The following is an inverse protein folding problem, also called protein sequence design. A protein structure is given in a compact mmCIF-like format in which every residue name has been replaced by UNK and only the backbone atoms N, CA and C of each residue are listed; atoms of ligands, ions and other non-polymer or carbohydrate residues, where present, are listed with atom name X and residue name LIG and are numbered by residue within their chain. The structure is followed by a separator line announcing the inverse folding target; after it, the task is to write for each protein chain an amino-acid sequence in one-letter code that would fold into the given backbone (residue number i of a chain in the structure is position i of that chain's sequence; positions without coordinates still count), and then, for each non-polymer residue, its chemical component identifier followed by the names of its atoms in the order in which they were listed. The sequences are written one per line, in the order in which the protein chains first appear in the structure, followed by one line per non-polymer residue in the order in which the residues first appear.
data_IF_772129514901
#
_entry.id   IF_772129514901
#
_cell.length_a   1.000
_cell.length_b   1.000
_cell.length_c   1.000
_cell.angle_alpha   90.00
_cell.angle_beta   90.00
_cell.angle_gamma   90.00
#
_symmetry.space_group_name_H-M   'P 1'
#
loop_
_entity.id
_entity.type
_entity.pdbx_description
1 polymer ?
#
# COMPACT_ATOMS: atom_id res chain seq x y z
N UNK A 1 1.60 11.32 -6.60
CA UNK A 1 1.90 11.77 -7.86
C UNK A 1 0.78 12.83 -8.34
N UNK A 2 0.28 13.54 -8.91
CA UNK A 2 -0.84 13.97 -9.86
C UNK A 2 -0.48 13.50 -11.22
N UNK A 3 -1.37 13.71 -11.67
CA UNK A 3 -1.62 13.05 -13.63
C UNK A 3 -0.79 13.88 -14.26
N UNK A 4 0.09 15.22 -13.97
CA UNK A 4 1.45 15.65 -14.69
C UNK A 4 2.54 15.41 -14.29
N UNK A 5 2.44 13.81 -13.69
CA UNK A 5 4.16 13.40 -12.82
C UNK A 5 4.29 13.97 -11.18
N UNK A 6 4.43 14.92 -10.41
CA UNK A 6 4.57 16.08 -10.00
C UNK A 6 4.10 15.22 -8.67
N UNK A 7 5.00 15.37 -8.21
CA UNK A 7 5.14 15.21 -6.62
C UNK A 7 5.00 16.17 -5.53
N UNK A 8 3.76 15.45 -4.59
CA UNK A 8 3.20 16.35 -3.80
C UNK A 8 2.61 15.85 -2.73
N UNK A 9 3.16 16.66 -1.34
CA UNK A 9 2.69 16.64 -0.08
C UNK A 9 0.90 16.40 -0.23
N UNK A 10 0.52 15.30 -0.04
CA UNK A 10 -1.25 15.56 0.29
C UNK A 10 -2.10 15.88 1.86
N UNK A 11 -1.47 15.67 2.26
CA UNK A 11 -1.38 15.78 3.92
C UNK A 11 -0.25 15.40 5.02
N UNK A 12 -0.54 16.13 5.82
CA UNK A 12 0.61 15.67 6.86
C UNK A 12 -0.34 16.17 8.25
N UNK A 13 0.28 14.71 9.41
CA UNK A 13 -0.09 15.21 10.32
C UNK A 13 0.53 14.25 11.91
N UNK A 14 1.06 15.17 12.33
CA UNK A 14 1.61 14.70 13.37
C UNK A 14 0.97 13.66 14.34
N UNK A 15 1.49 12.96 14.13
CA UNK A 15 0.84 11.55 15.39
C UNK A 15 1.51 11.51 16.40
N UNK A 16 1.33 11.66 17.40
CA UNK A 16 1.57 11.98 18.93
C UNK A 16 1.46 10.79 19.20
N UNK A 17 0.20 9.36 18.72
CA UNK A 17 0.49 7.86 19.24
C UNK A 17 -0.04 7.72 17.44
N UNK A 18 0.30 5.91 18.10
CA UNK A 18 0.22 4.97 17.24
C UNK A 18 -1.78 5.04 16.97
N UNK A 19 -1.94 5.37 15.24
CA UNK A 19 -2.58 4.90 14.67
C UNK A 19 -4.26 5.00 14.70
N UNK A 20 -4.74 6.42 15.69
CA UNK A 20 -6.04 6.67 16.07
C UNK A 20 -6.57 7.67 15.01
N UNK A 21 -5.95 8.01 14.10
CA UNK A 21 -6.15 9.37 13.18
C UNK A 21 -6.39 8.62 11.59
N UNK A 22 -6.62 7.77 11.19
CA UNK A 22 -6.08 7.54 9.56
C UNK A 22 -7.34 7.76 8.69
N UNK A 23 -8.51 7.48 9.77
CA UNK A 23 -10.09 8.08 8.99
C UNK A 23 -9.78 9.47 8.69
N UNK A 24 -9.89 9.92 9.39
CA UNK A 24 -9.92 11.71 9.49
C UNK A 24 -8.92 12.04 8.56
N UNK A 25 -7.43 11.79 8.51
CA UNK A 25 -6.91 12.03 7.39
C UNK A 25 -6.91 11.66 6.17
N UNK A 26 -7.90 10.60 5.73
CA UNK A 26 -7.98 10.41 4.37
C UNK A 26 -9.06 11.17 4.04
N UNK A 27 -10.26 11.14 4.68
CA UNK A 27 -11.57 12.32 4.71
C UNK A 27 -10.64 13.76 4.02
N UNK A 28 -9.94 14.09 4.64
CA UNK A 28 -8.89 15.63 4.56
C UNK A 28 -8.51 15.60 3.11
N UNK A 29 -7.82 14.53 2.79
CA UNK A 29 -7.15 14.01 1.28
C UNK A 29 -7.55 13.73 0.47
N UNK A 30 -8.92 13.60 1.08
CA UNK A 30 -9.82 12.29 -0.88
C UNK A 30 -10.04 14.01 -1.22
N UNK A 31 -9.35 13.42 -2.80
CA UNK A 31 -9.85 15.07 -3.45
C UNK A 31 -11.09 14.78 -4.24
N UNK A 32 -11.93 15.45 -4.22
CA UNK A 32 -13.17 16.02 -4.49
C UNK A 32 -13.41 15.57 -5.79
N UNK A 33 -14.03 14.58 -6.57
CA UNK A 33 -14.01 14.49 -7.82
C UNK A 33 -12.96 13.13 -8.65
N UNK A 34 -12.11 12.66 -8.02
CA UNK A 34 -11.39 11.52 -9.00
C UNK A 34 -11.68 10.42 -9.13
N UNK A 35 -11.52 9.83 -9.77
CA UNK A 35 -11.67 8.33 -10.12
C UNK A 35 -10.30 7.54 -9.58
N UNK A 36 -10.69 6.21 -9.35
CA UNK A 36 -9.62 5.02 -8.65
C UNK A 36 -8.30 5.65 -8.33
N UNK A 37 -7.52 5.63 -7.70
CA UNK A 37 -6.30 5.90 -7.20
C UNK A 37 -5.63 4.70 -6.92
N UNK A 38 -4.45 4.32 -6.51
CA UNK A 38 -3.80 3.32 -6.06
C UNK A 38 -2.85 3.46 -4.76
N UNK A 39 -3.69 3.25 -3.61
CA UNK A 39 -2.99 3.93 -2.42
C UNK A 39 -1.91 2.44 -1.80
N UNK A 40 -0.59 3.62 -1.80
CA UNK A 40 0.22 2.77 -1.37
C UNK A 40 0.42 3.25 0.37
N UNK A 41 0.83 2.63 1.08
CA UNK A 41 1.05 2.51 2.53
C UNK A 41 2.03 1.53 3.22
N UNK A 42 2.66 1.67 4.39
CA UNK A 42 4.23 1.14 5.15
C UNK A 42 3.46 -0.42 5.46
N UNK A 43 2.67 -0.27 6.08
CA UNK A 43 1.81 -1.19 6.96
C UNK A 43 1.01 -1.80 7.11
N UNK A 44 0.34 -3.17 6.95
CA UNK A 44 -0.91 -3.89 6.79
C UNK A 44 -2.02 -2.75 6.37
N UNK A 45 -3.15 -3.48 5.86
CA UNK A 45 -4.30 -2.82 5.24
C UNK A 45 -4.79 -2.25 6.76
N UNK A 46 -5.26 -1.12 6.36
CA UNK A 46 -5.88 -0.56 8.02
C UNK A 46 -7.65 -0.43 7.15
N UNK A 47 -8.45 -1.29 8.00
CA UNK A 47 -9.76 -1.12 7.69
C UNK A 47 -10.51 0.65 7.80
N UNK A 48 -9.62 1.07 8.00
CA UNK A 48 -9.92 2.76 7.70
C UNK A 48 -9.87 3.20 6.05
N UNK A 49 -9.03 2.31 5.24
CA UNK A 49 -8.70 2.44 4.26
C UNK A 49 -10.10 2.35 3.23
N UNK A 50 -10.03 0.96 3.62
CA UNK A 50 -11.60 0.31 2.81
C UNK A 50 -12.95 1.03 3.04
N UNK A 51 -12.87 1.85 4.56
CA UNK A 51 -14.30 2.57 4.50
C UNK A 51 -14.14 3.89 4.40
N UNK A 52 -12.80 4.70 4.10
CA UNK A 52 -12.78 6.12 3.50
C UNK A 52 -12.51 5.86 1.76
N UNK A 53 -11.91 4.65 1.09
CA UNK A 53 -12.08 4.63 -0.37
C UNK A 53 -11.85 3.45 -0.68
N UNK A 54 -13.52 3.16 -0.61
CA UNK A 54 -13.40 1.29 -0.68
C UNK A 54 -12.93 1.09 -2.58
N UNK A 55 -12.89 2.33 -3.48
CA UNK A 55 -11.77 1.62 -4.59
C UNK A 55 -10.96 1.37 -4.41
N UNK A 56 -9.84 2.17 -3.61
CA UNK A 56 -8.57 1.90 -3.67
C UNK A 56 -7.69 0.84 -3.56
N UNK A 57 -7.35 0.58 -4.44
CA UNK A 57 -6.24 -0.87 -4.57
C UNK A 57 -5.15 -0.76 -3.80
N UNK A 58 -5.00 -1.42 -2.71
CA UNK A 58 -4.00 -1.30 -1.67
C UNK A 58 -3.00 -2.43 -2.28
N UNK A 59 -1.33 -1.93 -1.65
CA UNK A 59 -0.27 -2.30 -1.78
C UNK A 59 0.82 -1.95 -0.55
N UNK A 60 1.66 -2.64 -0.68
CA UNK A 60 2.74 -2.33 0.47
C UNK A 60 4.08 -1.32 -0.29
N UNK A 61 4.15 -0.39 0.46
CA UNK A 61 4.70 0.73 -0.36
C UNK A 61 6.70 -0.46 -0.49
N UNK A 62 6.80 -0.74 -1.69
CA UNK A 62 8.45 -1.46 -1.99
C UNK A 62 9.47 -0.97 -1.07
N UNK A 63 10.14 0.46 -0.28
CA UNK A 63 10.75 1.09 -0.27
C UNK A 63 10.98 0.87 1.42
N UNK A 64 10.00 0.74 1.93
CA UNK A 64 9.98 0.24 3.35
C UNK A 64 9.80 -1.59 3.43
N UNK A 65 9.41 -2.39 2.81
CA UNK A 65 9.24 -3.57 2.69
C UNK A 65 10.54 -4.16 2.64
N UNK A 66 11.59 -3.05 1.65
CA UNK A 66 13.13 -3.68 1.77
C UNK A 66 13.66 -3.37 2.68
N UNK A 67 13.71 -1.60 3.48
CA UNK A 67 14.17 -1.00 4.89
C UNK A 67 13.99 -1.71 5.82
N UNK A 68 12.70 -2.06 6.17
CA UNK A 68 12.05 -3.13 7.36
C UNK A 68 12.75 -4.32 7.30
N UNK A 69 12.74 -5.02 6.02
CA UNK A 69 13.74 -6.44 6.08
C UNK A 69 15.30 -6.27 6.78
N UNK A 70 15.60 -4.93 5.64
CA UNK A 70 17.09 -5.42 6.31
C UNK A 70 17.26 -4.46 7.31
N UNK A 71 16.43 -4.09 8.04
CA UNK A 71 17.01 -3.82 9.70
C UNK A 71 17.10 -4.76 10.49
N UNK A 72 16.75 -6.07 9.88
CA UNK A 72 17.26 -7.42 10.79
C UNK A 72 18.45 -8.18 10.60
N UNK A 73 18.91 -7.68 9.33
CA UNK A 73 19.91 -8.38 8.68
C UNK A 73 21.45 -8.18 9.10
N UNK A 74 22.21 -8.92 9.21
CA UNK A 74 23.67 -8.80 9.24
C UNK A 74 24.37 -7.69 8.31
N UNK A 75 24.82 -6.76 8.18
CA UNK A 75 25.49 -5.29 7.15
C UNK A 75 26.24 -6.52 6.34
N UNK A 76 26.77 -7.10 6.58
CA UNK A 76 27.74 -8.30 5.43
C UNK A 76 27.17 -8.82 4.18
N UNK A 77 25.75 -8.74 4.27
CA UNK A 77 24.98 -9.79 3.37
C UNK A 77 23.98 -8.67 2.19
N UNK A 78 24.21 -7.73 2.88
CA UNK A 78 22.98 -6.80 2.63
C UNK A 78 22.77 -6.73 1.08
N UNK A 79 23.37 -6.62 0.38
CA UNK A 79 23.40 -6.47 -0.83
C UNK A 79 23.22 -7.98 -1.67
N UNK A 80 23.46 -9.06 -1.13
CA UNK A 80 23.00 -10.21 -1.56
C UNK A 80 21.44 -10.56 -1.21
N UNK A 81 20.65 -10.05 0.60
CA UNK A 81 19.80 -10.41 0.87
C UNK A 81 18.63 -8.98 0.10
N UNK A 82 19.29 -7.84 -0.61
CA UNK A 82 18.47 -6.79 -1.17
C UNK A 82 17.94 -7.57 -2.46
N UNK A 83 19.08 -8.19 -3.29
CA UNK A 83 19.16 -8.64 -4.47
C UNK A 83 17.64 -10.16 -4.40
N UNK A 84 17.41 -10.68 -3.25
CA UNK A 84 16.16 -11.69 -3.33
C UNK A 84 15.58 -11.24 -2.18
N UNK A 85 15.39 -10.06 -2.05
CA UNK A 85 13.82 -9.17 -1.18
C UNK A 85 13.16 -8.25 -2.61
N UNK A 86 14.56 -7.82 -3.75
CA UNK A 86 13.97 -7.55 -4.84
C UNK A 86 12.85 -8.18 -5.64
N UNK A 87 13.68 -10.19 -5.54
CA UNK A 87 12.77 -10.95 -6.40
C UNK A 87 11.63 -11.11 -6.23
N UNK A 88 11.71 -11.38 -4.56
CA UNK A 88 10.60 -11.72 -3.88
C UNK A 88 8.88 -10.73 -3.69
N UNK A 89 9.64 -9.60 -3.84
CA UNK A 89 8.40 -8.55 -4.24
C UNK A 89 7.78 -8.36 -5.47
N UNK A 90 8.35 -8.55 -6.34
CA UNK A 90 8.14 -8.70 -7.82
C UNK A 90 6.91 -9.78 -8.30
N UNK A 91 7.45 -11.18 -7.58
CA UNK A 91 6.96 -12.46 -7.64
C UNK A 91 5.75 -12.03 -6.80
N UNK A 92 5.53 -11.54 -5.67
CA UNK A 92 4.11 -11.23 -4.93
C UNK A 92 3.54 -10.23 -5.75
N UNK A 93 3.71 -9.15 -6.38
CA UNK A 93 3.32 -8.50 -7.15
C UNK A 93 2.60 -8.66 -8.21
N UNK A 94 3.38 -10.10 -9.57
CA UNK A 94 3.09 -10.55 -10.04
C UNK A 94 1.51 -11.84 -10.26
N UNK A 95 1.98 -12.51 -8.73
CA UNK A 95 0.75 -13.50 -7.88
C UNK A 95 0.01 -12.19 -7.70
N UNK A 96 -0.26 -11.25 -7.22
CA UNK A 96 -1.33 -10.39 -7.17
C UNK A 96 -2.20 -9.80 -7.88
N UNK A 97 -1.91 -9.76 -9.17
CA UNK A 97 -2.29 -9.22 -9.87
C UNK A 97 -2.80 -10.84 -11.17
N UNK A 98 -2.09 -11.15 -10.64
CA UNK A 98 -2.81 -12.68 -11.43
C UNK A 98 -3.74 -13.19 -10.91
N UNK A 99 -4.13 -12.46 -9.70
CA UNK A 99 -5.27 -13.33 -8.91
C UNK A 99 -6.51 -12.76 -9.08
N UNK A 100 -7.81 -12.92 -10.16
CA UNK A 100 -9.11 -12.25 -9.92
C UNK A 100 -9.59 -11.78 -8.96
N UNK A 101 -10.14 -10.32 -9.30
CA UNK A 101 -10.10 -9.71 -8.12
C UNK A 101 -11.27 -10.77 -7.48
N UNK A 102 -10.93 -10.82 -6.06
CA UNK A 102 -11.58 -11.14 -5.16
C UNK A 102 -13.30 -10.38 -4.06
N UNK A 103 -14.22 -10.68 -4.40
CA UNK A 103 -15.32 -9.88 -4.24
C UNK A 103 -14.58 -10.10 -2.34
N UNK A 104 -15.02 -8.17 -2.15
CA UNK A 104 -14.29 -8.09 -0.61
C UNK A 104 -15.28 -8.93 0.79
N UNK A 105 -15.87 -10.00 0.78
CA UNK A 105 -16.45 -10.95 1.12
C UNK A 105 -16.02 -12.39 0.82
N UNK A 106 -15.27 -12.80 0.37
CA UNK A 106 -14.48 -14.23 -0.07
C UNK A 106 -15.24 -15.07 -0.46
N UNK A 107 -16.91 -14.82 -1.41
CA UNK A 107 -17.45 -15.14 -2.31
C UNK A 107 -16.92 -15.36 -3.50
N UNK A 108 -16.63 -16.73 -4.12
CA UNK A 108 -16.74 -16.65 -5.55
C UNK A 108 -17.34 -15.96 -6.38
N UNK A 109 -16.78 -15.09 -7.35
CA UNK A 109 -17.59 -14.17 -8.40
C UNK A 109 -18.26 -15.89 -9.05
N UNK A 110 -19.82 -15.59 -8.87
CA UNK A 110 -20.36 -16.64 -9.76
C UNK A 110 -20.55 -15.80 -11.12
N UNK A 111 -19.58 -16.83 -12.25
CA UNK A 111 -19.60 -16.64 -13.43
C UNK A 111 -20.87 -16.89 -13.78
N UNK A 112 -22.04 -16.17 -14.45
CA UNK A 112 -23.02 -16.94 -15.00
C UNK A 112 -22.78 -17.05 -16.53
#
# INVERSE_FOLDING_TARGET
MDWDGRRQILALELAIARAAGLPRRLEGARPQGRRTGRVLRPSRPDRAIGEVIPEAAWQRCYVHFVGNSLDHLPRKHRNDCLQELRRLYHRHLAEVRSRPPSCPNGRPAIRG
#
